data_IF_753907896290
#
_entry.id   IF_753907896290
#
_cell.length_a   1.000
_cell.length_b   1.000
_cell.length_c   1.000
_cell.angle_alpha   90.00
_cell.angle_beta   90.00
_cell.angle_gamma   90.00
#
_symmetry.space_group_name_H-M   'P 1'
#
loop_
_entity.id
_entity.type
_entity.pdbx_description
1 polymer ?
#
# COMPACT_ATOMS: atom_id res chain seq x y z
N UNK A 1 -23.61 8.05 -15.42
CA UNK A 1 -23.25 7.05 -14.00
C UNK A 1 -21.44 6.85 -14.69
N UNK A 2 -20.78 7.35 -13.22
CA UNK A 2 -19.54 6.61 -13.29
C UNK A 2 -18.89 5.31 -14.38
N UNK A 3 -17.94 5.08 -15.48
CA UNK A 3 -18.19 4.44 -16.18
C UNK A 3 -17.08 3.31 -15.63
N UNK A 4 -16.93 3.32 -14.29
CA UNK A 4 -15.66 2.60 -13.90
C UNK A 4 -15.62 0.62 -13.89
N UNK A 5 -15.11 0.46 -14.61
CA UNK A 5 -14.72 -0.65 -15.55
C UNK A 5 -14.06 -1.46 -14.75
N UNK A 6 -12.39 -1.07 -14.51
CA UNK A 6 -11.25 -1.65 -14.00
C UNK A 6 -10.83 -1.12 -13.08
N UNK A 7 -10.72 -2.28 -11.84
CA UNK A 7 -10.44 -1.66 -10.08
C UNK A 7 -9.01 -2.47 -10.03
N UNK A 8 -8.16 -1.55 -9.25
CA UNK A 8 -6.63 -1.68 -8.49
C UNK A 8 -6.92 -2.10 -7.39
N UNK A 9 -6.65 -3.18 -7.06
CA UNK A 9 -6.76 -3.78 -5.65
C UNK A 9 -5.50 -3.89 -4.93
N UNK A 10 -4.98 -3.10 -3.99
CA UNK A 10 -3.92 -3.06 -2.77
C UNK A 10 -4.16 -3.93 -1.83
N UNK A 11 -3.22 -4.86 -1.50
CA UNK A 11 -3.53 -5.73 -0.42
C UNK A 11 -2.46 -6.74 0.13
N UNK A 12 -2.76 -7.07 1.06
CA UNK A 12 -1.76 -7.61 1.84
C UNK A 12 -1.22 -8.83 1.63
N UNK A 13 0.28 -9.34 1.61
CA UNK A 13 0.40 -10.64 0.57
C UNK A 13 0.87 -11.65 1.91
N UNK A 14 0.06 -11.64 3.24
CA UNK A 14 0.68 -12.55 4.45
C UNK A 14 -0.65 -13.50 4.14
N UNK A 15 -0.04 -14.87 4.20
CA UNK A 15 -0.53 -15.82 4.63
C UNK A 15 -1.25 -16.07 5.89
N UNK A 16 -0.35 -15.39 6.74
CA UNK A 16 -0.57 -15.33 8.38
C UNK A 16 -2.39 -15.04 8.52
N UNK A 17 -2.39 -13.81 7.64
CA UNK A 17 -3.70 -12.94 7.79
C UNK A 17 -4.67 -13.96 8.37
N UNK A 18 -5.38 -12.88 9.46
CA UNK A 18 -6.44 -13.50 9.97
C UNK A 18 -8.07 -13.78 9.00
N UNK A 19 -8.33 -15.31 9.41
CA UNK A 19 -9.47 -14.92 8.50
C UNK A 19 -10.61 -14.28 7.95
N UNK A 20 -10.87 -12.96 9.41
CA UNK A 20 -11.58 -12.30 8.52
C UNK A 20 -11.39 -11.15 7.55
N UNK A 21 -9.79 -11.29 7.04
CA UNK A 21 -9.49 -10.24 6.20
C UNK A 21 -9.30 -11.55 5.28
N UNK A 22 -9.05 -12.46 4.80
CA UNK A 22 -9.31 -13.65 4.23
C UNK A 22 -10.69 -13.80 3.09
N UNK A 23 -11.51 -13.52 4.05
CA UNK A 23 -13.41 -13.94 4.18
C UNK A 23 -13.29 -12.78 3.03
N UNK A 24 -12.67 -11.82 3.61
CA UNK A 24 -13.13 -10.19 2.81
C UNK A 24 -12.45 -9.85 1.50
N UNK A 25 -11.00 -10.51 1.89
CA UNK A 25 -10.39 -10.95 -0.43
C UNK A 25 -11.85 -11.38 -1.05
N UNK A 26 -11.88 -12.83 -0.86
CA UNK A 26 -12.87 -13.67 -1.20
C UNK A 26 -14.18 -13.03 -1.27
N UNK A 27 -15.02 -12.28 -0.53
CA UNK A 27 -15.92 -11.40 -1.14
C UNK A 27 -15.86 -10.65 -1.48
N UNK A 28 -15.40 -9.64 -1.39
CA UNK A 28 -14.49 -7.97 -2.55
C UNK A 28 -14.05 -9.01 -4.03
N UNK A 29 -13.64 -10.14 -4.16
CA UNK A 29 -13.47 -10.94 -5.61
C UNK A 29 -14.62 -11.23 -6.22
N UNK A 30 -15.79 -11.53 -5.61
CA UNK A 30 -16.72 -12.34 -6.05
C UNK A 30 -17.59 -10.94 -6.09
N UNK A 31 -17.76 -9.74 -5.57
CA UNK A 31 -18.61 -8.43 -5.79
C UNK A 31 -17.40 -7.78 -6.91
N UNK A 32 -16.62 -8.06 -7.23
CA UNK A 32 -15.96 -7.34 -8.61
C UNK A 32 -16.64 -8.35 -9.84
N UNK A 33 -16.39 -9.69 -9.68
CA UNK A 33 -16.93 -10.36 -10.58
C UNK A 33 -18.02 -10.00 -10.75
N UNK A 34 -19.22 -10.44 -9.91
CA UNK A 34 -21.09 -10.03 -9.92
C UNK A 34 -21.06 -8.68 -10.70
N UNK A 35 -20.03 -7.54 -10.43
CA UNK A 35 -20.68 -6.48 -10.93
C UNK A 35 -20.08 -6.05 -12.28
N UNK A 36 -19.05 -7.54 -13.10
CA UNK A 36 -18.80 -7.33 -14.09
C UNK A 36 -17.57 -6.33 -14.26
N UNK A 37 -16.70 -6.23 -13.15
CA UNK A 37 -15.52 -5.32 -13.45
C UNK A 37 -14.19 -6.05 -13.69
N UNK A 38 -13.40 -5.39 -14.46
CA UNK A 38 -11.74 -5.82 -14.48
C UNK A 38 -11.24 -5.35 -13.17
N UNK A 39 -10.51 -6.86 -12.72
CA UNK A 39 -9.54 -6.48 -11.15
C UNK A 39 -7.77 -6.58 -12.23
N UNK A 40 -7.31 -5.73 -11.74
CA UNK A 40 -5.93 -5.87 -12.09
C UNK A 40 -4.99 -5.53 -10.30
N UNK A 41 -4.30 -6.26 -9.94
CA UNK A 41 -3.33 -6.66 -9.25
C UNK A 41 -1.89 -6.73 -9.41
N UNK A 42 -1.48 -6.89 -8.07
CA UNK A 42 -0.06 -7.20 -8.26
C UNK A 42 0.72 -8.30 -8.75
N UNK A 43 -0.34 -9.42 -9.29
CA UNK A 43 0.24 -10.73 -9.95
C UNK A 43 0.85 -11.97 -8.59
N UNK A 44 0.45 -11.48 -7.50
CA UNK A 44 1.32 -12.82 -6.78
C UNK A 44 0.31 -13.64 -6.60
N UNK A 45 0.49 -14.96 -6.09
CA UNK A 45 -0.17 -15.94 -5.72
C UNK A 45 0.03 -15.93 -4.01
N UNK A 46 -0.49 -15.26 -3.06
CA UNK A 46 0.12 -14.87 -2.07
C UNK A 46 -1.02 -14.06 -1.01
N UNK A 47 -1.49 -14.71 0.05
CA UNK A 47 -2.00 -14.59 0.99
C UNK A 47 -3.51 -13.69 0.80
N UNK A 48 -3.75 -12.97 0.69
CA UNK A 48 -5.38 -11.94 0.42
C UNK A 48 -5.19 -11.99 -1.24
N UNK A 49 -3.95 -11.69 -1.49
CA UNK A 49 -3.63 -11.37 -3.06
C UNK A 49 -4.43 -12.60 -4.22
N UNK A 50 -3.43 -13.57 -3.51
CA UNK A 50 -4.00 -15.02 -4.33
C UNK A 50 -5.50 -15.67 -4.46
N UNK A 51 -5.99 -15.06 -2.81
CA UNK A 51 -7.31 -15.35 -2.47
C UNK A 51 -8.49 -14.38 -3.86
N UNK A 52 -8.13 -13.06 -3.25
CA UNK A 52 -9.20 -12.11 -4.25
C UNK A 52 -9.15 -12.47 -5.71
N UNK A 53 -7.56 -12.78 -6.01
CA UNK A 53 -7.92 -12.96 -7.70
C UNK A 53 -8.24 -14.55 -8.41
N UNK A 54 -7.88 -15.33 -7.46
CA UNK A 54 -8.74 -16.41 -7.86
C UNK A 54 -9.94 -16.14 -7.59
N UNK A 55 -10.83 -16.31 -6.22
CA UNK A 55 -12.11 -15.84 -6.34
C UNK A 55 -12.63 -14.70 -7.62
N UNK A 56 -12.19 -13.90 -8.26
CA UNK A 56 -12.48 -13.25 -9.51
C UNK A 56 -12.75 -14.24 -10.54
N UNK A 57 -11.73 -15.10 -10.66
CA UNK A 57 -11.83 -15.68 -11.47
C UNK A 57 -12.82 -17.05 -11.83
N UNK A 58 -13.06 -17.80 -10.61
CA UNK A 58 -13.70 -18.83 -10.22
C UNK A 58 -15.50 -18.19 -10.28
N UNK A 59 -15.50 -16.57 -10.73
CA UNK A 59 -16.93 -16.39 -10.77
C UNK A 59 -16.94 -15.44 -12.21
N UNK A 60 -15.88 -16.02 -13.02
CA UNK A 60 -16.00 -15.41 -14.33
C UNK A 60 -16.12 -14.08 -14.46
N UNK A 61 -14.59 -13.86 -13.47
CA UNK A 61 -14.56 -12.55 -13.83
C UNK A 61 -12.74 -12.30 -14.31
N UNK A 62 -12.74 -11.11 -15.31
CA UNK A 62 -11.13 -11.16 -15.93
C UNK A 62 -10.33 -10.36 -14.69
N UNK A 63 -8.95 -11.04 -14.90
CA UNK A 63 -7.75 -10.60 -13.99
C UNK A 63 -6.78 -10.19 -14.47
N UNK A 64 -6.07 -9.03 -14.07
CA UNK A 64 -4.88 -8.37 -15.12
C UNK A 64 -3.50 -8.56 -13.83
N UNK A 65 -2.10 -9.16 -13.97
CA UNK A 65 -1.63 -9.56 -12.74
C UNK A 65 -0.39 -8.51 -13.62
N UNK A 66 -0.01 -7.48 -12.52
CA UNK A 66 1.20 -7.14 -13.28
C UNK A 66 2.65 -7.40 -12.33
N UNK A 67 3.37 -8.01 -12.46
CA UNK A 67 5.01 -8.67 -12.24
C UNK A 67 6.17 -8.12 -12.56
N UNK A 68 6.81 -8.36 -11.68
CA UNK A 68 8.55 -7.87 -11.87
C UNK A 68 9.11 -9.02 -12.78
N UNK A 69 9.80 -8.77 -13.96
CA UNK A 69 10.38 -9.49 -14.47
C UNK A 69 11.43 -10.45 -14.00
N UNK A 70 11.83 -10.27 -12.55
CA UNK A 70 12.62 -10.67 -11.46
C UNK A 70 12.15 -12.07 -10.72
N UNK A 71 10.92 -11.84 -11.16
CA UNK A 71 10.16 -13.21 -10.13
C UNK A 71 9.07 -13.58 -11.22
N UNK A 72 8.92 -13.35 -12.83
CA UNK A 72 7.94 -14.03 -12.98
C UNK A 72 8.15 -15.71 -13.35
N UNK A 73 9.01 -16.50 -12.78
CA UNK A 73 9.22 -18.13 -13.06
C UNK A 73 9.14 -18.25 -11.30
N UNK A 74 8.70 -17.11 -10.77
CA UNK A 74 8.24 -17.54 -9.33
C UNK A 74 6.92 -18.61 -9.39
N UNK A 75 6.69 -19.88 -8.44
CA UNK A 75 6.15 -21.02 -8.20
C UNK A 75 4.65 -19.71 -7.92
N UNK A 76 5.10 -18.39 -6.76
CA UNK A 76 4.14 -17.69 -6.26
C UNK A 76 3.26 -16.86 -6.72
N UNK A 77 3.27 -16.92 -8.54
CA UNK A 77 2.71 -16.63 -9.68
C UNK A 77 1.31 -17.02 -9.51
N UNK A 78 0.43 -16.12 -9.75
CA UNK A 78 -0.92 -17.03 -9.93
C UNK A 78 -1.06 -17.06 -11.63
N UNK A 79 -1.65 -18.86 -11.76
CA UNK A 79 -1.62 -19.33 -12.94
C UNK A 79 -2.66 -19.12 -13.56
N UNK A 80 -3.05 -18.89 -15.25
CA UNK A 80 -4.15 -18.70 -15.37
C UNK A 80 -4.76 -17.35 -15.44
N UNK A 81 -4.26 -16.24 -14.74
CA UNK A 81 -4.64 -14.97 -15.25
C UNK A 81 -5.03 -14.70 -16.63
N UNK A 82 -5.72 -13.74 -16.91
CA UNK A 82 -6.41 -13.22 -17.85
C UNK A 82 -5.66 -12.33 -18.56
N UNK A 83 -4.79 -11.84 -17.97
CA UNK A 83 -3.53 -11.56 -18.85
C UNK A 83 -2.28 -11.22 -17.52
N UNK A 84 -1.28 -11.17 -17.88
CA UNK A 84 0.35 -11.05 -17.45
C UNK A 84 0.84 -9.97 -17.53
N UNK A 85 1.16 -8.51 -17.65
CA UNK A 85 2.18 -8.13 -17.65
C UNK A 85 3.24 -7.75 -16.44
N UNK A 86 4.46 -8.29 -17.56
CA UNK A 86 5.62 -7.71 -16.99
C UNK A 86 6.18 -6.77 -17.36
N UNK A 87 6.79 -6.27 -15.94
CA UNK A 87 7.84 -5.18 -15.93
C UNK A 87 8.95 -5.03 -14.96
N UNK A 88 9.69 -4.26 -15.50
CA UNK A 88 11.20 -4.56 -15.12
C UNK A 88 12.10 -4.58 -13.74
N UNK A 89 10.46 -2.84 -12.64
CA UNK A 89 11.21 -2.11 -11.84
C UNK A 89 9.97 -2.33 -10.99
N UNK A 90 9.88 -1.90 -9.75
CA UNK A 90 8.52 -1.84 -8.59
C UNK A 90 7.77 -0.63 -8.78
N UNK A 91 8.47 -0.04 -9.10
CA UNK A 91 7.66 1.67 -9.47
C UNK A 91 6.86 1.35 -10.25
N UNK A 92 7.89 0.76 -11.31
CA UNK A 92 6.75 0.80 -13.31
C UNK A 92 5.58 0.09 -12.65
N UNK A 93 5.62 -1.03 -11.89
CA UNK A 93 4.69 -2.19 -11.59
C UNK A 93 3.64 -0.88 -10.76
N UNK A 94 3.96 -0.32 -10.20
CA UNK A 94 3.06 0.45 -9.15
C UNK A 94 2.03 1.33 -9.74
N UNK A 95 2.90 2.28 -11.08
CA UNK A 95 2.78 3.24 -11.79
C UNK A 95 1.55 2.53 -13.38
N UNK A 96 1.92 0.94 -13.43
CA UNK A 96 1.36 0.41 -14.52
C UNK A 96 -0.44 0.25 -13.63
N UNK A 97 -0.36 -0.47 -12.51
CA UNK A 97 -1.38 -0.83 -11.63
C UNK A 97 -2.22 0.51 -11.82
N UNK A 98 -2.09 1.43 -11.13
CA UNK A 98 -2.95 3.00 -11.10
C UNK A 98 -2.91 3.51 -12.66
N UNK A 99 -2.36 3.63 -13.92
CA UNK A 99 -2.75 3.92 -14.81
C UNK A 99 -4.03 3.45 -15.61
N UNK A 100 -3.75 1.95 -15.63
CA UNK A 100 -4.80 0.57 -15.76
C UNK A 100 -6.13 1.10 -15.23
N UNK A 101 -6.12 1.33 -14.23
CA UNK A 101 -7.45 1.44 -12.68
C UNK A 101 -8.38 2.52 -13.45
N UNK A 102 -9.76 2.39 -13.43
CA UNK A 102 -10.44 3.73 -12.91
C UNK A 102 -10.36 4.31 -11.72
N UNK A 103 -10.86 3.17 -10.74
CA UNK A 103 -10.30 3.53 -9.10
C UNK A 103 -9.82 2.62 -8.37
N UNK A 104 -8.94 2.95 -7.01
CA UNK A 104 -7.82 2.17 -6.56
C UNK A 104 -9.01 1.66 -5.44
N UNK A 105 -8.82 0.31 -4.72
CA UNK A 105 -9.62 -0.45 -3.55
C UNK A 105 -8.15 -0.64 -2.84
N UNK A 106 -8.20 -0.42 -1.08
CA UNK A 106 -6.90 -0.81 -0.69
C UNK A 106 -7.78 -1.79 0.54
N UNK A 107 -7.34 -3.45 1.17
CA UNK A 107 -7.92 -4.16 1.89
C UNK A 107 -6.44 -3.70 2.70
N UNK A 108 -6.58 -4.30 3.96
CA UNK A 108 -5.57 -4.39 5.03
C UNK A 108 -4.55 -5.11 4.78
N UNK A 109 -3.46 -4.42 4.99
CA UNK A 109 -2.24 -4.56 3.56
C UNK A 109 -1.21 -4.15 5.03
N UNK A 110 0.10 -4.51 5.16
CA UNK A 110 1.52 -4.12 5.50
C UNK A 110 2.23 -2.62 4.37
N UNK A 111 3.79 -2.52 4.97
CA UNK A 111 4.17 -1.53 3.96
C UNK A 111 4.02 -1.16 2.40
N UNK A 112 3.84 -2.40 1.81
CA UNK A 112 3.77 -2.32 0.51
C UNK A 112 1.82 -1.66 0.30
N UNK A 113 1.30 -2.33 0.77
CA UNK A 113 -0.10 -1.88 0.69
C UNK A 113 -0.50 -0.03 1.15
N UNK A 114 0.47 0.30 2.16
CA UNK A 114 0.22 1.76 2.31
C UNK A 114 1.11 2.25 1.80
N UNK A 115 2.79 1.64 1.68
CA UNK A 115 3.32 2.65 0.37
C UNK A 115 2.45 2.88 -1.11
N UNK A 116 1.65 1.86 -1.70
CA UNK A 116 0.63 2.15 -3.17
C UNK A 116 -0.55 2.98 -2.60
N UNK A 117 -0.57 3.05 -1.23
CA UNK A 117 -1.97 3.64 -0.88
C UNK A 117 -1.91 5.15 -0.66
N UNK A 118 -0.52 5.81 0.06
CA UNK A 118 0.05 6.74 0.09
C UNK A 118 0.02 7.73 -0.95
N UNK A 119 1.29 7.13 -1.61
CA UNK A 119 1.72 7.16 -3.48
C UNK A 119 0.26 7.76 -3.70
N UNK A 120 -1.22 7.25 -4.06
CA UNK A 120 -2.14 7.72 -4.56
C UNK A 120 -2.78 8.84 -3.93
N UNK A 121 -2.75 8.79 -2.58
CA UNK A 121 -2.73 10.66 -1.91
C UNK A 121 -2.27 11.27 -2.30
N UNK A 122 -0.60 11.41 -2.46
CA UNK A 122 0.22 12.19 -2.78
C UNK A 122 0.19 12.46 -3.86
N UNK A 123 -0.09 11.77 -5.12
CA UNK A 123 -0.66 11.81 -6.16
C UNK A 123 -1.60 13.06 -6.67
N UNK A 124 -2.79 12.64 -5.69
CA UNK A 124 -4.43 13.31 -5.58
C UNK A 124 -3.92 14.48 -5.25
N UNK A 125 -2.97 14.70 -4.18
CA UNK A 125 -2.99 16.41 -3.69
C UNK A 125 -2.22 17.14 -4.21
N UNK A 126 -1.26 16.59 -5.15
CA UNK A 126 -0.77 17.45 -6.42
C UNK A 126 -1.90 17.53 -7.87
N UNK A 127 -2.82 17.58 -7.41
CA UNK A 127 -3.58 17.33 -8.36
C UNK A 127 -3.55 16.42 -9.97
N UNK A 128 -2.71 14.82 -9.99
CA UNK A 128 -1.83 14.52 -10.69
C UNK A 128 -3.25 13.29 -11.39
N UNK A 129 -4.36 13.02 -11.05
CA UNK A 129 -4.94 12.49 -11.16
C UNK A 129 -6.48 12.97 -11.41
N UNK A 130 -7.46 11.90 -11.39
CA UNK A 130 -9.08 11.54 -11.32
C UNK A 130 -9.41 10.63 -11.11
N UNK A 131 -8.65 9.45 -9.64
CA UNK A 131 -8.86 8.69 -9.46
C UNK A 131 -9.34 8.64 -7.64
N UNK A 132 -10.65 7.75 -7.29
CA UNK A 132 -10.67 7.60 -6.15
C UNK A 132 -10.17 6.61 -5.69
N UNK A 133 -8.87 6.46 -4.46
CA UNK A 133 -8.92 5.60 -3.60
C UNK A 133 -10.04 5.01 -2.05
N UNK A 134 -10.55 3.86 -2.07
CA UNK A 134 -11.21 3.78 -0.96
C UNK A 134 -10.49 2.39 -0.23
N UNK A 135 -10.42 3.06 1.03
CA UNK A 135 -9.73 2.48 1.76
C UNK A 135 -11.62 1.18 2.61
N UNK A 136 -11.10 0.18 2.61
CA UNK A 136 -12.27 -0.77 3.44
C UNK A 136 -11.45 -0.80 4.84
N UNK A 137 -12.35 -0.10 6.22
CA UNK A 137 -11.39 -0.09 7.07
C UNK A 137 -12.48 -1.18 7.60
N UNK A 138 -11.82 -2.69 7.74
CA UNK A 138 -12.49 -4.20 8.49
C UNK A 138 -11.87 -3.79 9.78
N UNK A 139 -12.82 -4.32 10.65
CA UNK A 139 -12.75 -3.97 12.60
C UNK A 139 -11.44 -3.04 12.97
N UNK A 140 -11.95 -1.76 12.12
CA UNK A 140 -10.69 -0.80 12.59
C UNK A 140 -9.44 -0.77 12.43
N UNK A 141 -8.47 -1.74 11.15
CA UNK A 141 -7.81 -1.58 10.80
C UNK A 141 -6.88 -0.20 10.48
N UNK A 142 -7.60 0.46 9.88
CA UNK A 142 -6.99 1.99 9.59
C UNK A 142 -7.44 3.00 10.70
N UNK A 143 -7.88 2.50 12.05
CA UNK A 143 -8.37 3.89 12.76
C UNK A 143 -7.37 4.21 13.35
N UNK A 144 -6.30 3.79 13.76
CA UNK A 144 -5.32 5.17 14.36
C UNK A 144 -4.18 5.64 13.04
N UNK A 145 -4.14 5.15 11.53
CA UNK A 145 -3.82 5.81 10.09
C UNK A 145 -4.93 6.80 10.26
N UNK A 146 -5.93 6.80 10.32
CA UNK A 146 -7.48 7.61 9.01
C UNK A 146 -7.04 8.93 10.00
N UNK A 147 -7.31 9.34 11.32
CA UNK A 147 -7.12 10.22 11.89
C UNK A 147 -5.90 11.24 11.75
N UNK A 148 -4.65 10.82 11.52
CA UNK A 148 -2.99 11.04 11.02
C UNK A 148 -3.68 11.38 9.63
N UNK A 149 -3.78 10.98 8.65
CA UNK A 149 -3.75 10.99 7.69
C UNK A 149 -5.09 12.44 7.32
N UNK A 150 -5.97 12.41 7.89
CA UNK A 150 -6.96 13.75 8.02
C UNK A 150 -6.64 14.84 8.30
N UNK A 151 -5.38 14.50 9.34
CA UNK A 151 -4.89 15.93 10.10
C UNK A 151 -3.94 16.60 9.20
N UNK A 152 -3.47 15.73 8.06
CA UNK A 152 -1.96 16.56 7.26
C UNK A 152 -2.61 17.53 6.36
N UNK A 153 -1.56 18.93 6.07
CA UNK A 153 -2.57 20.22 5.80
C UNK A 153 -2.27 19.45 4.20
N UNK A 154 -1.40 18.72 4.02
CA UNK A 154 -1.21 18.44 2.34
C UNK A 154 -2.15 17.05 2.19
N UNK A 155 -3.26 16.86 3.01
CA UNK A 155 -4.26 15.72 2.49
C UNK A 155 -5.21 16.18 1.34
N UNK A 156 -5.72 15.59 0.85
CA UNK A 156 -7.11 15.69 -0.16
C UNK A 156 -7.94 15.13 0.12
N UNK A 157 -9.41 15.55 1.06
CA UNK A 157 -10.30 14.43 1.14
C UNK A 157 -11.16 13.74 -0.13
N UNK A 158 -10.96 14.63 -1.13
CA UNK A 158 -11.75 14.33 -2.47
C UNK A 158 -11.20 13.13 -3.17
N UNK A 159 -9.76 12.64 -2.35
CA UNK A 159 -9.57 11.70 -3.25
C UNK A 159 -9.72 10.25 -2.51
N UNK A 160 -9.63 10.27 -0.96
CA UNK A 160 -9.99 9.22 -0.09
C UNK A 160 -11.35 8.86 0.00
N UNK A 161 -12.24 7.64 -0.63
CA UNK A 161 -13.04 6.86 0.37
C UNK A 161 -13.18 5.99 1.89
N UNK A 162 -13.64 5.92 2.51
CA UNK A 162 -13.24 5.26 3.45
C UNK A 162 -15.07 4.35 4.17
N UNK A 163 -14.76 3.10 3.78
CA UNK A 163 -15.89 2.15 3.89
C UNK A 163 -16.04 1.28 5.00
N UNK A 164 -16.57 0.77 5.61
CA UNK A 164 -16.69 -0.40 6.60
C UNK A 164 -16.85 -1.31 6.34
N UNK A 165 -17.89 -1.79 5.42
CA UNK A 165 -18.87 -2.77 4.69
C UNK A 165 -18.38 -2.67 3.02
N UNK A 166 -17.89 -4.44 2.51
CA UNK A 166 -17.44 -4.26 1.43
C UNK A 166 -18.34 -4.12 0.62
N UNK A 167 -20.04 -4.23 0.64
CA UNK A 167 -21.01 -3.41 -0.17
C UNK A 167 -21.45 -2.46 -0.27
N UNK A 168 -20.71 -1.35 0.36
CA UNK A 168 -20.74 0.27 0.09
C UNK A 168 -19.74 0.38 -1.01
N UNK A 169 -18.43 -0.33 -1.07
CA UNK A 169 -17.66 -0.05 -2.39
C UNK A 169 -18.59 0.78 -3.49
N UNK A 170 -19.27 -0.27 -3.97
CA UNK A 170 -19.71 0.32 -5.44
C UNK A 170 -20.87 1.41 -5.27
N UNK A 171 -21.78 1.72 -4.08
CA UNK A 171 -22.48 3.01 -4.31
C UNK A 171 -21.62 3.98 -3.39
N UNK A 172 -20.29 4.03 -3.25
CA UNK A 172 -19.63 4.79 -3.20
C UNK A 172 -18.96 5.38 -4.51
N UNK A 173 -18.47 4.28 -5.16
CA UNK A 173 -17.95 4.53 -6.65
C UNK A 173 -18.91 5.58 -7.31
N UNK A 174 -20.31 4.87 -7.38
CA UNK A 174 -21.28 5.90 -7.83
C UNK A 174 -21.23 7.23 -7.52
N UNK A 175 -21.24 7.43 -6.01
CA UNK A 175 -21.57 8.90 -5.84
C UNK A 175 -20.49 9.68 -5.85
N UNK A 176 -19.38 8.93 -5.98
CA UNK A 176 -18.06 9.98 -5.92
C UNK A 176 -17.89 10.85 -7.42
N UNK A 177 -17.73 11.63 -7.21
CA UNK A 177 -16.89 12.78 -8.24
C UNK A 177 -15.61 13.46 -8.42
N UNK A 178 -14.97 13.74 -9.48
CA UNK A 178 -13.54 13.76 -9.52
C UNK A 178 -13.58 15.33 -8.67
N UNK A 179 -12.37 15.34 -8.41
CA UNK A 179 -12.27 16.96 -8.13
C UNK A 179 -12.13 17.39 -9.15
N UNK A 180 -11.81 19.08 -9.17
CA UNK A 180 -11.64 19.87 -10.20
C UNK A 180 -10.18 20.06 -10.05
N UNK A 181 -9.53 20.92 -11.24
CA UNK A 181 -8.07 21.15 -11.22
C UNK A 181 -7.29 20.35 -11.50
N UNK A 182 -7.76 19.00 -11.73
CA UNK A 182 -6.72 18.28 -12.45
C UNK A 182 -5.89 18.53 -13.56
N UNK A 183 -4.22 18.79 -13.45
CA UNK A 183 -3.47 18.79 -14.32
C UNK A 183 -3.05 17.16 -14.87
N UNK A 184 -4.00 17.64 -16.65
CA UNK A 184 -3.68 16.65 -17.34
C UNK A 184 -2.60 15.94 -17.99
N UNK A 185 -2.13 17.69 -17.91
CA UNK A 185 -0.69 17.64 -18.68
C UNK A 185 0.41 17.60 -17.86
N UNK A 186 0.93 16.32 -17.89
CA UNK A 186 2.04 16.10 -17.08
C UNK A 186 2.29 14.73 -17.58
N UNK A 187 3.86 14.51 -17.44
CA UNK A 187 4.70 13.39 -17.98
C UNK A 187 5.27 12.63 -17.05
N UNK A 188 5.18 12.97 -15.60
CA UNK A 188 5.80 12.24 -14.34
C UNK A 188 4.88 12.07 -13.43
N UNK A 189 4.96 10.95 -12.55
CA UNK A 189 4.59 10.66 -11.60
C UNK A 189 5.47 10.53 -9.96
N UNK A 190 5.99 11.48 -9.58
CA UNK A 190 6.56 11.38 -8.40
C UNK A 190 6.82 10.20 -7.51
N UNK A 191 8.37 9.84 -7.58
CA UNK A 191 7.94 8.42 -6.57
C UNK A 191 9.52 8.84 -6.09
N UNK A 192 9.66 7.55 -4.58
CA UNK A 192 11.04 7.76 -3.96
C UNK A 192 11.84 6.51 -3.70
N UNK A 193 11.70 5.62 -4.62
CA UNK A 193 12.58 4.67 -4.44
C UNK A 193 14.20 5.00 -4.97
N UNK A 194 14.22 5.72 -6.06
CA UNK A 194 15.54 6.08 -6.33
C UNK A 194 16.25 6.84 -5.65
N UNK A 195 15.74 7.85 -4.94
CA UNK A 195 16.59 8.40 -3.40
C UNK A 195 16.78 7.67 -2.23
N UNK A 196 15.74 6.65 -2.06
CA UNK A 196 15.64 6.15 -1.00
C UNK A 196 17.04 4.73 -0.99
N UNK A 197 16.86 4.19 -2.17
CA UNK A 197 18.24 3.44 -2.88
C UNK A 197 19.33 3.81 -3.35
N UNK A 198 19.39 5.34 -2.94
CA UNK A 198 20.95 5.86 -3.75
C UNK A 198 21.75 5.41 -2.65
N UNK A 199 22.73 5.39 -3.32
CA UNK A 199 24.36 4.45 -2.70
C UNK A 199 24.93 5.55 -1.77
N UNK A 200 24.49 6.14 -0.48
CA UNK A 200 24.58 6.49 0.91
C UNK A 200 23.98 6.41 1.94
N UNK A 201 24.85 6.20 3.24
CA UNK A 201 24.23 5.79 4.48
C UNK A 201 24.02 6.24 5.23
N UNK A 202 23.49 7.83 4.80
CA UNK A 202 23.10 8.66 5.67
C UNK A 202 21.83 8.34 6.20
N UNK A 203 21.43 8.07 7.19
CA UNK A 203 19.96 8.15 7.90
C UNK A 203 18.48 8.65 7.43
N UNK A 204 17.78 8.42 7.11
CA UNK A 204 16.28 8.93 7.13
C UNK A 204 15.50 9.25 7.74
N UNK A 205 15.46 10.91 8.27
CA UNK A 205 14.63 11.23 8.63
C UNK A 205 13.51 12.19 8.97
N UNK A 206 12.38 11.70 9.29
CA UNK A 206 10.92 12.14 9.30
C UNK A 206 10.80 12.79 10.36
N UNK A 207 10.76 14.34 10.11
CA UNK A 207 11.10 15.60 11.00
C UNK A 207 9.61 16.23 10.78
N UNK A 208 8.45 15.89 10.01
CA UNK A 208 7.62 16.66 9.38
C UNK A 208 6.30 15.66 8.85
N UNK A 209 4.78 15.46 9.60
CA UNK A 209 4.25 14.61 9.25
C UNK A 209 3.81 15.48 8.02
N UNK A 210 3.29 14.91 6.73
CA UNK A 210 2.75 15.05 5.83
C UNK A 210 2.06 13.69 5.13
N UNK A 211 1.34 14.13 4.01
CA UNK A 211 1.04 12.83 3.15
C UNK A 211 2.11 12.32 2.78
N UNK A 212 3.19 13.16 1.76
CA UNK A 212 4.67 13.32 1.43
C UNK A 212 5.39 12.22 2.07
N UNK A 213 5.48 12.85 3.27
CA UNK A 213 6.72 12.19 4.46
C UNK A 213 5.93 11.17 4.70
N UNK A 214 5.22 10.82 4.87
CA UNK A 214 4.19 9.66 5.19
C UNK A 214 4.84 8.71 4.04
N UNK A 215 4.34 8.93 3.07
CA UNK A 215 4.79 8.28 1.79
C UNK A 215 6.80 7.64 1.46
N UNK A 216 6.66 8.52 2.12
CA UNK A 216 8.62 8.68 1.43
C UNK A 216 8.85 7.38 3.00
N UNK A 217 8.38 7.89 4.20
CA UNK A 217 9.25 7.10 5.26
C UNK A 217 8.39 5.62 5.35
N UNK A 218 6.99 5.09 4.57
CA UNK A 218 6.73 3.95 4.50
C UNK A 218 6.99 3.07 2.95
N UNK A 219 7.58 3.94 2.03
CA UNK A 219 8.44 3.13 0.90
C UNK A 219 9.92 3.14 1.69
N UNK A 220 10.02 3.65 2.07
CA UNK A 220 11.56 3.43 3.11
C UNK A 220 11.68 2.25 3.95
N UNK A 221 10.22 1.97 4.79
CA UNK A 221 10.33 0.71 5.61
C UNK A 221 9.77 -0.24 4.29
N UNK A 222 9.49 -0.03 3.59
CA UNK A 222 9.33 -1.35 2.68
C UNK A 222 9.85 -1.90 1.92
N UNK A 223 11.45 -0.96 1.35
CA UNK A 223 12.10 -1.04 0.82
C UNK A 223 13.32 -1.62 1.81
N UNK A 224 13.68 -1.14 2.94
CA UNK A 224 14.36 -1.92 3.77
C UNK A 224 13.82 -2.97 4.35
N UNK A 225 12.75 -3.45 4.24
CA UNK A 225 12.05 -4.94 4.64
C UNK A 225 12.83 -6.05 3.56
N UNK A 226 12.35 -5.19 1.97
CA UNK A 226 12.96 -6.33 1.27
C UNK A 226 14.41 -6.51 1.23
N UNK A 227 15.00 -5.62 1.78
CA UNK A 227 16.66 -5.79 1.95
C UNK A 227 16.89 -5.13 0.92
N UNK A 228 16.65 -4.03 0.06
CA UNK A 228 16.92 -2.96 -0.73
C UNK A 228 18.30 -1.90 -0.43
N UNK A 229 17.84 -1.53 0.91
CA UNK A 229 18.48 -0.64 1.64
C UNK A 229 19.13 -0.93 3.14
N UNK A 230 19.88 -0.34 3.62
CA UNK A 230 20.31 -0.48 5.19
C UNK A 230 20.02 0.55 5.99
N UNK A 231 19.88 1.71 5.45
CA UNK A 231 20.15 3.32 5.86
C UNK A 231 18.91 3.44 7.30
N UNK A 232 19.85 3.70 8.29
CA UNK A 232 18.95 3.97 9.73
C UNK A 232 17.67 5.03 9.31
N UNK A 233 16.36 4.29 9.89
CA UNK A 233 15.50 5.05 9.61
C UNK A 233 15.03 5.93 10.88
N UNK A 234 14.52 7.15 11.14
CA UNK A 234 14.23 7.65 12.63
C UNK A 234 12.87 8.90 12.40
N UNK A 235 11.92 8.78 12.85
CA UNK A 235 11.25 9.73 13.69
C UNK A 235 11.29 10.83 14.53
N UNK A 236 11.34 12.05 14.12
CA UNK A 236 11.64 12.53 14.79
C UNK A 236 9.67 13.00 15.23
N UNK A 237 9.57 12.67 16.64
CA UNK A 237 8.06 12.59 16.89
C UNK A 237 7.83 13.68 18.71
N UNK A 238 8.42 15.31 18.18
CA UNK A 238 8.52 15.98 19.57
C UNK A 238 7.34 15.63 20.31
N UNK A 239 5.78 15.67 19.44
CA UNK A 239 4.35 16.45 20.11
C UNK A 239 3.42 14.80 19.84
N UNK A 240 3.95 13.72 19.34
CA UNK A 240 3.32 12.70 19.09
C UNK A 240 2.58 13.14 17.59
N UNK A 241 3.33 13.45 16.79
CA UNK A 241 2.83 13.87 15.48
C UNK A 241 2.55 13.03 14.91
N UNK A 242 3.55 11.89 15.14
CA UNK A 242 3.62 10.36 14.08
C UNK A 242 2.75 9.26 14.98
N UNK A 243 2.41 9.56 16.21
CA UNK A 243 1.31 8.66 16.83
C UNK A 243 0.39 7.68 15.72
N UNK A 244 -0.28 8.21 15.22
CA UNK A 244 -1.38 7.97 14.28
C UNK A 244 -0.90 6.28 13.37
N UNK A 245 0.64 6.92 13.07
CA UNK A 245 1.00 6.24 11.92
C UNK A 245 2.12 4.93 12.78
N UNK A 246 2.83 5.37 14.05
CA UNK A 246 3.63 4.55 14.26
C UNK A 246 2.71 3.46 15.03
N UNK A 247 1.12 3.82 15.66
CA UNK A 247 0.30 2.85 15.77
C UNK A 247 -0.27 1.72 14.74
N UNK A 248 -0.47 2.61 13.75
CA UNK A 248 -0.44 1.65 12.46
C UNK A 248 0.70 0.81 12.16
N UNK A 249 1.51 0.88 12.36
CA UNK A 249 2.30 -0.08 12.09
C UNK A 249 2.70 -1.50 12.78
N UNK A 250 2.43 -0.92 14.27
CA UNK A 250 2.38 -1.78 15.48
C UNK A 250 1.10 -2.93 15.24
N UNK A 251 0.09 -2.25 14.88
CA UNK A 251 -0.95 -2.80 13.88
C UNK A 251 -1.40 -3.68 13.21
N UNK A 252 -0.54 -3.51 12.61
CA UNK A 252 0.38 -4.39 11.04
C UNK A 252 1.10 -5.78 11.17
N UNK A 253 1.59 -5.30 12.56
CA UNK A 253 2.50 -6.25 12.81
C UNK A 253 1.85 -7.36 13.99
N UNK A 254 1.07 -6.83 14.21
CA UNK A 254 0.09 -7.53 15.56
C UNK A 254 -1.20 -8.61 14.45
N UNK A 255 -1.72 -7.91 13.17
CA UNK A 255 -2.48 -8.58 12.64
C UNK A 255 -1.94 -9.20 11.21
N UNK A 256 -0.35 -9.52 11.65
CA UNK A 256 0.66 -9.98 10.86
C UNK A 256 0.86 -9.91 9.37
N UNK A 257 0.28 -8.68 9.08
CA UNK A 257 0.86 -8.03 7.65
C UNK A 257 2.29 -7.27 7.71
N UNK A 258 2.66 -7.77 8.59
CA UNK A 258 4.14 -7.42 8.57
C UNK A 258 5.04 -8.10 9.81
N UNK A 259 5.81 -8.35 9.67
CA UNK A 259 6.25 -9.22 10.91
C UNK A 259 6.82 -8.27 12.20
N UNK A 260 7.08 -8.86 13.45
CA UNK A 260 7.09 -8.38 14.34
C UNK A 260 8.96 -7.78 14.16
N UNK A 261 9.63 -8.31 13.41
CA UNK A 261 11.16 -8.02 13.42
C UNK A 261 10.75 -6.64 12.75
N UNK A 262 9.55 -6.37 11.57
CA UNK A 262 9.72 -4.56 11.18
C UNK A 262 9.37 -3.90 12.23
N UNK A 263 9.01 -4.04 13.52
CA UNK A 263 9.21 -2.48 14.64
C UNK A 263 10.15 -2.15 15.06
N UNK A 264 11.44 -3.21 14.52
CA UNK A 264 12.91 -2.38 14.58
C UNK A 264 13.45 -1.70 12.96
N UNK A 265 12.67 -1.74 12.48
CA UNK A 265 13.28 -1.16 11.17
C UNK A 265 13.74 0.31 11.47
N UNK A 266 13.36 1.17 12.52
CA UNK A 266 13.03 2.47 13.00
C UNK A 266 12.88 2.25 14.04
N UNK A 267 13.40 3.59 14.63
CA UNK A 267 13.64 4.18 16.00
C UNK A 267 12.50 5.65 15.80
N UNK A 268 12.08 6.26 17.55
CA UNK A 268 11.31 7.32 17.40
C UNK A 268 11.57 7.81 18.43
N UNK A 269 12.00 9.56 18.60
CA UNK A 269 12.19 10.56 19.76
C UNK A 269 11.52 11.41 19.26
N UNK A 270 11.65 12.11 21.21
CA UNK A 270 11.15 13.60 20.95
C UNK A 270 12.13 14.73 20.47
N UNK A 271 13.02 14.54 20.68
CA UNK A 271 14.38 15.34 20.59
C UNK A 271 15.11 14.77 19.12
N UNK A 272 15.89 15.85 18.66
CA UNK A 272 17.10 15.61 17.85
C UNK A 272 18.82 14.67 18.33
N UNK A 273 18.69 14.67 19.78
CA UNK A 273 19.88 14.64 19.89
C UNK A 273 19.87 12.98 20.62
N UNK A 274 18.45 13.09 21.20
CA UNK A 274 18.22 11.18 21.19
C UNK A 274 18.34 9.85 20.10
N UNK A 275 17.54 10.74 19.31
CA UNK A 275 16.95 10.42 17.84
C UNK A 275 18.31 9.93 17.38
N UNK A 276 19.19 10.72 17.24
CA UNK A 276 20.73 11.12 16.35
C UNK A 276 21.36 9.33 17.08
N UNK A 277 21.35 9.71 18.46
CA UNK A 277 21.98 8.40 19.52
C UNK A 277 21.35 6.64 18.86
N UNK A 278 20.62 6.94 18.86
CA UNK A 278 19.45 5.65 19.09
C UNK A 278 19.97 5.54 17.16
N UNK A 279 20.03 6.30 16.11
CA UNK A 279 20.21 5.70 14.58
C UNK A 279 21.72 5.31 14.64
N UNK A 280 22.72 6.12 15.30
CA UNK A 280 23.76 5.72 15.27
C UNK A 280 24.14 4.20 15.85
N UNK A 281 23.08 3.30 16.39
CA UNK A 281 22.93 2.30 17.25
C UNK A 281 22.57 1.14 16.28
N UNK A 282 21.45 1.59 15.20
CA UNK A 282 20.27 0.58 14.87
C UNK A 282 21.01 -0.51 13.91
N UNK A 283 20.68 -1.62 14.15
CA UNK A 283 21.35 -2.93 13.88
C UNK A 283 20.71 -3.31 12.58
N UNK A 284 21.32 -3.48 11.62
CA UNK A 284 20.65 -4.27 10.46
C UNK A 284 19.67 -5.53 11.14
N UNK A 285 18.54 -5.84 10.17
CA UNK A 285 17.10 -6.53 10.82
C UNK A 285 17.01 -7.97 9.58
N UNK A 286 17.12 -8.87 9.79
CA UNK A 286 17.03 -9.39 8.65
C UNK A 286 15.66 -10.34 8.44
N UNK A 287 14.68 -10.03 7.32
CA UNK A 287 13.54 -10.49 7.25
C UNK A 287 13.17 -11.56 6.99
N UNK A 288 13.01 -12.61 7.09
CA UNK A 288 13.28 -13.94 5.89
C UNK A 288 11.42 -13.80 5.67
N UNK A 289 10.98 -13.14 4.37
CA UNK A 289 9.38 -13.37 3.90
C UNK A 289 8.81 -14.47 3.57
N UNK A 290 9.84 -15.63 3.15
CA UNK A 290 9.33 -16.65 3.02
C UNK A 290 8.64 -17.02 4.16
N UNK A 291 9.65 -17.49 5.01
CA UNK A 291 9.09 -18.70 6.08
C UNK A 291 7.89 -17.63 7.41
N UNK A 292 8.71 -16.63 7.69
CA UNK A 292 8.02 -15.13 8.54
C UNK A 292 6.81 -14.58 8.32
N UNK A 293 6.16 -14.61 6.73
CA UNK A 293 5.28 -13.72 6.16
C UNK A 293 4.52 -14.53 4.97
N UNK A 294 5.00 -15.21 4.30
CA UNK A 294 4.08 -15.62 3.29
C UNK A 294 3.62 -16.95 3.56
N UNK A 295 4.66 -17.78 4.87
CA UNK A 295 4.10 -19.31 4.97
C UNK A 295 4.60 -19.99 3.99
N UNK A 296 4.47 -21.43 4.47
CA UNK A 296 5.01 -22.42 3.33
C UNK A 296 3.54 -22.06 2.16
#
# INVERSE_FOLDING_TARGET
MNNTQTLTVYLGSSGRARPVFKDAAAALGRLIAQNGKHLVYGGMDAGLMGILARTVLEHGGDVTGIIPRKIKDSERILGDLTETILVEELCERKKRMFLTADAVIALPGGFGTLDESLEILYWGALKLHAKPLILVDLEGYWSTLLPFIRAQSDFDPDFLITVGRLEDIFPALERWCPPTGINTDHNHYPHFEDEIMRGTDEPIIIDKPSIENAYFAVCALGLKQLGKHARPIGFLNTNGQFDGLLDWIRRAAEETFITEKCLKLYDAAKDKDTLKTLLSRQKPVYIDLHTEKWGA
#
